data_IF_464516377040
#
_entry.id   IF_464516377040
#
_cell.length_a   1.000
_cell.length_b   1.000
_cell.length_c   1.000
_cell.angle_alpha   90.00
_cell.angle_beta   90.00
_cell.angle_gamma   90.00
#
_symmetry.space_group_name_H-M   'P 1'
#
loop_
_entity.id
_entity.type
_entity.pdbx_description
1 polymer ?
#
# COMPACT_ATOMS: atom_id res chain seq x y z
N UNK A 1 23.54 -3.88 -48.05
CA UNK A 1 23.45 -2.14 -47.56
C UNK A 1 21.75 -2.71 -47.06
N UNK A 2 20.73 -3.11 -48.04
CA UNK A 2 19.48 -2.99 -47.55
C UNK A 2 19.30 -4.50 -46.72
N UNK A 3 19.64 -5.31 -46.33
CA UNK A 3 19.86 -6.26 -45.04
C UNK A 3 20.03 -5.50 -43.48
N UNK A 4 20.90 -5.01 -43.77
CA UNK A 4 21.33 -4.49 -42.51
C UNK A 4 20.59 -3.23 -41.93
N UNK A 5 19.82 -2.08 -43.03
CA UNK A 5 18.70 -1.27 -42.51
C UNK A 5 17.74 -2.29 -41.81
N UNK A 6 17.33 -2.97 -42.74
CA UNK A 6 16.33 -3.92 -42.04
C UNK A 6 16.69 -4.60 -40.80
N UNK A 7 17.92 -4.80 -40.53
CA UNK A 7 18.18 -5.43 -38.77
C UNK A 7 18.40 -4.11 -37.83
N UNK A 8 18.61 -3.01 -38.89
CA UNK A 8 18.84 -1.80 -37.74
C UNK A 8 17.26 -1.27 -37.42
N UNK A 9 16.26 -1.54 -38.21
CA UNK A 9 15.02 -1.36 -37.83
C UNK A 9 14.30 -2.04 -36.64
N UNK A 10 14.87 -3.52 -36.88
CA UNK A 10 14.04 -4.24 -35.76
C UNK A 10 14.80 -4.09 -34.45
N UNK A 11 15.65 -3.96 -34.49
CA UNK A 11 17.04 -3.58 -32.95
C UNK A 11 15.90 -2.13 -32.38
N UNK A 12 15.74 -1.05 -33.43
CA UNK A 12 15.33 0.46 -32.89
C UNK A 12 13.71 0.04 -32.05
N UNK A 13 12.91 -1.42 -32.37
CA UNK A 13 11.26 -1.29 -31.98
C UNK A 13 11.92 -2.05 -30.92
N UNK A 14 12.66 -2.98 -30.43
CA UNK A 14 13.06 -3.50 -29.41
C UNK A 14 13.55 -2.10 -27.99
N UNK A 15 14.09 -1.03 -28.38
CA UNK A 15 14.25 -0.13 -27.34
C UNK A 15 13.32 0.74 -27.04
N UNK A 16 12.53 1.06 -27.89
CA UNK A 16 11.07 1.74 -27.48
C UNK A 16 10.23 0.64 -26.86
N UNK A 17 10.17 -0.06 -26.65
CA UNK A 17 8.94 -1.38 -25.97
C UNK A 17 9.38 -1.39 -24.77
N UNK A 18 10.40 -1.04 -23.99
CA UNK A 18 10.14 -0.79 -22.31
C UNK A 18 9.80 0.20 -22.01
N UNK A 19 8.09 -0.04 -22.09
CA UNK A 19 7.49 0.93 -21.22
C UNK A 19 7.26 0.30 -19.68
N UNK A 20 8.55 1.11 -18.80
CA UNK A 20 8.26 0.87 -17.30
C UNK A 20 6.69 1.06 -17.34
N UNK A 21 6.08 0.20 -16.37
CA UNK A 21 4.90 0.58 -16.23
C UNK A 21 5.17 1.16 -14.72
N UNK A 22 4.98 2.44 -14.95
CA UNK A 22 5.13 2.84 -13.55
C UNK A 22 3.83 3.52 -12.89
N UNK A 23 3.39 2.10 -12.24
CA UNK A 23 2.24 1.62 -11.51
C UNK A 23 2.60 1.70 -10.16
N UNK A 24 3.47 2.85 -9.69
CA UNK A 24 4.25 3.47 -8.09
C UNK A 24 2.51 4.39 -8.01
N UNK A 25 1.75 4.17 -6.71
CA UNK A 25 0.86 4.65 -6.28
C UNK A 25 1.52 5.81 -5.44
N UNK A 26 2.43 6.64 -5.96
CA UNK A 26 2.92 7.97 -5.56
C UNK A 26 3.67 8.33 -4.45
N UNK A 27 3.55 6.71 -3.72
CA UNK A 27 4.65 6.83 -2.18
C UNK A 27 5.66 6.72 -2.67
N UNK A 28 6.06 7.98 -2.37
CA UNK A 28 7.85 8.43 -2.54
C UNK A 28 8.76 7.93 -1.33
N UNK A 29 7.87 8.53 -0.06
CA UNK A 29 8.18 8.67 1.14
C UNK A 29 7.28 8.81 2.16
N UNK A 30 7.53 8.10 3.70
CA UNK A 30 6.94 7.67 4.84
C UNK A 30 6.70 6.59 5.59
N UNK A 31 5.49 6.49 6.95
CA UNK A 31 6.00 5.28 7.23
C UNK A 31 4.56 4.84 7.46
N UNK A 32 4.09 4.18 6.92
CA UNK A 32 2.79 3.92 6.95
C UNK A 32 2.61 2.45 7.71
N UNK A 33 1.67 2.83 9.10
CA UNK A 33 1.51 1.89 10.29
C UNK A 33 0.19 1.40 10.16
N UNK A 34 -0.62 0.27 9.36
CA UNK A 34 -1.99 0.11 9.24
C UNK A 34 -2.27 -1.08 10.93
N UNK A 35 -3.19 -0.41 11.59
CA UNK A 35 -3.90 -1.75 12.16
C UNK A 35 -5.37 -2.24 11.65
N UNK A 36 -5.46 -3.83 11.31
CA UNK A 36 -6.25 -4.57 11.03
C UNK A 36 -6.70 -5.34 11.85
N UNK A 37 -7.94 -5.98 11.70
CA UNK A 37 -8.24 -7.36 12.17
C UNK A 37 -7.56 -8.64 11.99
N UNK A 38 -7.14 -9.68 12.57
CA UNK A 38 -6.47 -10.93 12.24
C UNK A 38 -7.24 -11.54 11.26
N UNK A 39 -7.73 -11.60 10.12
CA UNK A 39 -8.89 -12.08 9.26
C UNK A 39 -7.88 -12.57 7.90
N UNK A 40 -7.91 -13.25 7.33
CA UNK A 40 -7.18 -14.12 6.00
C UNK A 40 -7.69 -12.96 4.97
N UNK A 41 -8.45 -12.34 4.53
CA UNK A 41 -8.65 -11.57 3.15
C UNK A 41 -8.38 -9.80 3.80
N UNK A 42 -8.51 -9.94 5.07
CA UNK A 42 -7.19 -8.63 5.44
C UNK A 42 -6.16 -8.55 5.35
N UNK A 43 -5.50 -9.73 5.48
CA UNK A 43 -3.94 -9.99 4.91
C UNK A 43 -4.05 -9.46 3.64
N UNK A 44 -4.66 -10.09 2.58
CA UNK A 44 -4.27 -10.15 1.13
C UNK A 44 -4.77 -8.69 0.58
N UNK A 45 -5.35 -7.97 1.70
CA UNK A 45 -6.15 -6.47 1.06
C UNK A 45 -4.60 -5.70 1.55
N UNK A 46 -4.08 -6.17 2.91
CA UNK A 46 -3.24 -5.25 2.78
C UNK A 46 -1.84 -5.18 2.29
N UNK A 47 -1.50 -7.21 2.04
CA UNK A 47 -0.68 -7.53 1.06
C UNK A 47 -0.15 -6.27 -0.12
N UNK A 48 -1.85 -6.54 -0.65
CA UNK A 48 -2.13 -5.98 -2.01
C UNK A 48 -1.69 -3.99 -2.12
N UNK A 49 -1.64 -3.71 -0.95
CA UNK A 49 -1.75 -2.01 -0.63
C UNK A 49 -0.28 -2.15 -0.46
N UNK A 50 0.23 -3.15 0.01
CA UNK A 50 1.82 -3.23 0.18
C UNK A 50 2.50 -3.13 -1.06
N UNK A 51 1.82 -3.56 -2.23
CA UNK A 51 2.59 -3.09 -3.46
C UNK A 51 2.41 -1.82 -3.62
N UNK A 52 1.23 -1.08 -3.35
CA UNK A 52 1.62 0.39 -3.53
C UNK A 52 3.26 1.14 -2.49
N UNK A 53 3.44 0.19 -2.08
CA UNK A 53 4.34 1.41 -1.35
C UNK A 53 5.57 1.28 -1.69
N UNK A 54 6.07 1.93 -2.05
CA UNK A 54 7.56 2.78 -2.85
C UNK A 54 8.77 2.29 -1.79
N UNK A 55 9.94 1.78 -2.64
CA UNK A 55 11.04 1.37 -2.03
C UNK A 55 11.46 2.31 -0.85
N UNK A 56 11.42 3.70 -0.96
CA UNK A 56 11.21 4.86 0.12
C UNK A 56 10.39 5.05 1.62
N UNK A 57 9.18 3.91 1.45
CA UNK A 57 8.44 3.76 2.55
C UNK A 57 8.86 2.60 3.66
N UNK A 58 8.44 3.08 4.93
CA UNK A 58 8.11 2.10 5.42
C UNK A 58 7.07 1.72 5.91
N UNK A 59 6.85 0.11 5.61
CA UNK A 59 4.82 0.29 5.82
C UNK A 59 5.30 -1.50 6.89
N UNK A 60 4.47 -0.54 8.01
CA UNK A 60 3.80 -1.79 8.85
C UNK A 60 2.71 -2.10 9.21
N UNK A 61 2.33 -3.64 9.63
CA UNK A 61 0.93 -4.03 9.68
C UNK A 61 0.82 -4.38 11.12
N UNK A 62 -0.43 -4.18 11.91
CA UNK A 62 -0.54 -5.02 13.29
C UNK A 62 -1.67 -5.71 12.69
N UNK A 63 -1.91 -6.85 12.24
CA UNK A 63 -3.00 -8.03 12.67
C UNK A 63 -3.40 -8.51 14.00
N UNK A 64 -3.91 -8.09 14.78
CA UNK A 64 -4.75 -8.84 15.84
C UNK A 64 -6.17 -9.10 15.86
N UNK A 65 -6.67 -9.72 16.52
CA UNK A 65 -7.82 -10.12 16.69
C UNK A 65 -8.63 -9.43 18.14
N UNK A 66 -7.16 -8.54 18.88
CA UNK A 66 -7.76 -7.98 19.76
C UNK A 66 -7.94 -5.90 19.26
N UNK A 67 -8.00 -6.32 18.13
CA UNK A 67 -7.49 -4.77 17.43
C UNK A 67 -8.74 -3.51 17.76
N UNK A 68 -9.68 -4.21 18.46
CA UNK A 68 -10.91 -3.21 19.15
C UNK A 68 -10.18 -2.70 20.29
N UNK A 69 -9.37 -3.42 20.94
CA UNK A 69 -8.48 -2.80 22.32
C UNK A 69 -7.69 -1.67 22.28
N UNK A 70 -7.48 -1.51 20.94
CA UNK A 70 -6.37 -0.52 20.36
C UNK A 70 -7.11 0.51 19.34
N UNK A 71 -8.32 0.79 19.10
CA UNK A 71 -8.66 1.57 18.53
C UNK A 71 -8.65 2.77 19.09
N UNK A 72 -8.55 3.35 20.14
CA UNK A 72 -8.33 4.35 20.82
C UNK A 72 -6.88 4.85 20.87
N UNK A 73 -5.92 4.08 20.61
CA UNK A 73 -4.56 4.42 20.67
C UNK A 73 -4.20 4.85 18.97
N UNK A 74 -5.49 3.97 18.20
CA UNK A 74 -5.14 4.29 16.29
C UNK A 74 -5.84 5.51 16.16
N UNK A 75 -6.64 6.28 17.03
CA UNK A 75 -7.62 7.52 17.22
C UNK A 75 -6.54 8.73 17.57
N UNK A 76 -5.56 8.37 18.50
CA UNK A 76 -4.69 9.49 18.64
C UNK A 76 -3.74 9.86 17.95
N UNK A 77 -3.49 11.36 17.85
CA UNK A 77 -3.24 12.39 16.82
C UNK A 77 -1.33 12.29 17.03
N UNK A 78 -1.45 12.60 18.91
CA UNK A 78 -0.12 12.62 19.03
C UNK A 78 0.47 11.96 20.22
N UNK A 79 1.04 11.00 20.22
CA UNK A 79 2.01 10.41 19.11
C UNK A 79 0.63 10.05 18.64
N UNK A 80 0.79 9.97 16.92
CA UNK A 80 0.31 9.17 16.06
C UNK A 80 1.17 7.83 15.72
N UNK A 81 0.33 6.87 16.42
CA UNK A 81 0.86 5.38 16.10
C UNK A 81 0.54 4.71 15.19
N UNK A 82 -0.64 4.96 15.03
CA UNK A 82 -1.21 4.25 13.23
C UNK A 82 -1.44 5.36 12.70
N UNK A 83 -1.42 4.99 10.71
CA UNK A 83 -1.47 5.64 10.18
C UNK A 83 -3.04 5.78 9.32
N UNK A 84 -3.73 4.48 9.56
CA UNK A 84 -5.28 3.83 9.22
C UNK A 84 -5.19 2.80 10.44
N UNK A 85 -6.75 2.66 10.42
CA UNK A 85 -7.29 1.64 10.92
C UNK A 85 -8.40 1.12 9.81
N UNK A 86 -8.22 -0.27 10.14
CA UNK A 86 -9.75 -1.07 9.03
C UNK A 86 -10.64 -1.30 10.50
N UNK A 87 -11.62 -0.85 10.64
CA UNK A 87 -12.87 -1.20 11.33
C UNK A 87 -13.73 -1.80 10.42
N UNK A 88 -14.84 -2.67 11.60
CA UNK A 88 -15.86 -3.41 10.93
C UNK A 88 -17.09 -1.97 10.79
N UNK A 89 -17.82 -2.27 10.37
CA UNK A 89 -19.26 -1.29 10.47
C UNK A 89 -19.91 -0.91 11.53
N UNK A 90 -19.92 -2.43 12.33
CA UNK A 90 -20.42 -2.56 13.41
C UNK A 90 -19.73 -1.33 14.40
N UNK A 91 -18.48 -1.27 14.48
CA UNK A 91 -17.70 -0.55 15.16
C UNK A 91 -17.60 1.02 15.25
N UNK A 92 -18.19 1.42 14.17
CA UNK A 92 -17.75 2.96 13.79
C UNK A 92 -18.77 4.18 14.67
N UNK A 93 -20.03 3.78 15.19
CA UNK A 93 -20.66 4.10 15.72
C UNK A 93 -19.87 4.71 17.59
N UNK A 94 -19.49 3.39 18.27
CA UNK A 94 -18.34 3.63 19.06
C UNK A 94 -17.34 4.45 18.75
N UNK A 95 -16.81 4.40 17.78
CA UNK A 95 -15.80 5.13 17.37
C UNK A 95 -15.65 7.02 16.84
N UNK A 96 -16.67 7.00 16.09
CA UNK A 96 -17.26 8.62 16.07
C UNK A 96 -17.66 8.93 17.22
N UNK A 97 -18.67 8.52 18.61
CA UNK A 97 -18.84 9.43 19.53
C UNK A 97 -17.88 9.20 20.55
N UNK A 98 -16.90 8.42 20.71
CA UNK A 98 -15.70 8.57 21.58
C UNK A 98 -14.21 8.62 21.21
N UNK A 99 -14.62 9.97 19.89
CA UNK A 99 -13.68 10.37 19.21
C UNK A 99 -13.28 11.63 20.06
#
# INVERSE_FOLDING_TARGET
>A
MKKIIKLCIAFGILLFGTTSVYAGCGISSGSINILANDFPALRTYVDTAKACAGDGSDFKVNHTSEHSNLAMAALSANPAEYSARIAANSSIVPLMNEG
#
